data_IF_416233933139
#
_entry.id   IF_416233933139
#
_cell.length_a   1.000
_cell.length_b   1.000
_cell.length_c   1.000
_cell.angle_alpha   90.00
_cell.angle_beta   90.00
_cell.angle_gamma   90.00
#
_symmetry.space_group_name_H-M   'P 1'
#
loop_
_entity.id
_entity.type
_entity.pdbx_description
1 polymer ?
#
# COMPACT_ATOMS: atom_id res chain seq x y z
N UNK A 1 -36.90 6.27 -20.40
CA UNK A 1 -38.19 6.21 -21.16
C UNK A 1 -38.62 4.94 -20.64
N UNK A 2 -39.67 5.39 -19.78
CA UNK A 2 -40.09 3.76 -18.81
C UNK A 2 -41.92 4.38 -18.20
N UNK A 3 -43.07 3.89 -19.26
CA UNK A 3 -44.14 4.22 -18.94
C UNK A 3 -44.82 4.25 -17.35
N UNK A 4 -45.47 5.86 -17.10
CA UNK A 4 -45.94 5.72 -16.05
C UNK A 4 -47.27 5.29 -16.15
N UNK A 5 -47.71 3.68 -15.99
CA UNK A 5 -49.17 3.00 -15.95
C UNK A 5 -50.13 3.80 -14.61
N UNK A 6 -51.33 4.30 -15.59
CA UNK A 6 -52.48 4.76 -15.22
C UNK A 6 -53.00 3.79 -14.20
N UNK A 7 -52.86 4.58 -12.81
CA UNK A 7 -53.85 3.68 -11.90
C UNK A 7 -55.17 4.07 -12.28
N UNK A 8 -56.30 3.05 -12.32
CA UNK A 8 -57.99 3.26 -12.39
C UNK A 8 -58.53 4.09 -11.10
N UNK A 9 -58.72 4.57 -11.47
CA UNK A 9 -60.03 5.64 -10.33
C UNK A 9 -61.27 4.10 -10.26
N UNK A 10 -61.37 3.35 -9.29
CA UNK A 10 -62.72 2.41 -8.73
C UNK A 10 -62.98 3.73 -8.65
N UNK A 11 -64.29 4.26 -9.03
CA UNK A 11 -65.60 4.88 -8.72
C UNK A 11 -66.32 4.07 -7.12
N UNK A 12 -66.31 5.02 -6.21
CA UNK A 12 -66.46 4.98 -4.93
C UNK A 12 -68.57 4.80 -4.70
N UNK A 13 -69.41 3.81 -4.59
CA UNK A 13 -70.51 3.77 -4.35
C UNK A 13 -70.30 3.25 -3.47
N UNK A 14 -70.32 4.35 -2.33
CA UNK A 14 -71.00 4.64 -1.01
C UNK A 14 -72.83 5.02 -1.17
N UNK A 15 -73.36 3.94 -1.17
CA UNK A 15 -74.82 4.24 -0.78
C UNK A 15 -75.05 4.64 0.98
N UNK A 16 -75.21 5.80 1.17
CA UNK A 16 -75.42 6.08 2.30
C UNK A 16 -77.42 6.01 2.62
N UNK A 17 -77.46 5.41 2.81
CA UNK A 17 -79.33 5.08 3.58
C UNK A 17 -79.45 5.66 5.03
N UNK A 18 -80.07 6.89 5.02
CA UNK A 18 -80.14 7.50 6.42
C UNK A 18 -81.65 7.35 6.35
N UNK A 19 -82.23 6.54 7.95
CA UNK A 19 -83.66 6.81 8.23
C UNK A 19 -83.30 7.53 9.09
N UNK A 20 -84.27 8.51 8.93
CA UNK A 20 -84.94 9.45 9.94
C UNK A 20 -86.36 9.32 10.61
N UNK A 21 -86.30 8.02 11.68
CA UNK A 21 -87.65 7.74 11.84
C UNK A 21 -86.82 8.16 13.88
N UNK A 22 -88.03 9.06 14.11
CA UNK A 22 -88.04 9.93 15.23
C UNK A 22 -86.65 10.17 16.56
N UNK A 23 -86.50 11.32 16.02
CA UNK A 23 -85.48 12.24 17.38
C UNK A 23 -84.99 11.86 18.60
N UNK A 24 -84.34 11.33 18.29
CA UNK A 24 -82.78 10.71 18.41
C UNK A 24 -82.04 10.11 17.77
N UNK A 25 -80.81 10.79 17.17
CA UNK A 25 -79.51 10.25 16.95
C UNK A 25 -79.77 9.67 15.48
N UNK A 26 -79.03 10.04 14.47
CA UNK A 26 -78.94 9.37 12.84
C UNK A 26 -78.09 8.22 12.77
N UNK A 27 -78.97 7.20 12.54
CA UNK A 27 -78.17 5.92 12.32
C UNK A 27 -77.84 5.78 10.79
N UNK A 28 -76.34 5.82 10.96
CA UNK A 28 -75.90 5.86 9.42
C UNK A 28 -75.13 4.50 9.43
N UNK A 29 -75.76 3.55 8.56
CA UNK A 29 -75.45 2.21 8.08
C UNK A 29 -74.56 2.20 7.25
N UNK A 30 -73.08 2.19 7.55
CA UNK A 30 -71.87 2.23 6.03
C UNK A 30 -71.53 0.39 6.11
N UNK A 31 -72.22 0.28 4.61
CA UNK A 31 -71.99 -1.29 4.40
C UNK A 31 -70.54 -0.94 3.54
N UNK A 32 -69.82 -1.09 4.83
CA UNK A 32 -68.41 -1.46 3.72
C UNK A 32 -68.13 -2.71 2.79
N UNK A 33 -67.69 -2.76 1.67
CA UNK A 33 -67.28 -4.03 0.67
C UNK A 33 -66.06 -4.11 1.31
N UNK A 34 -66.89 -5.93 1.43
CA UNK A 34 -65.78 -6.42 1.99
C UNK A 34 -64.62 -6.81 1.48
N UNK A 35 -64.66 -7.15 -0.22
CA UNK A 35 -63.59 -7.20 -1.06
C UNK A 35 -63.00 -5.68 -0.54
N UNK A 36 -62.98 -4.85 -0.69
CA UNK A 36 -62.36 -3.75 -0.45
C UNK A 36 -61.75 -3.46 0.82
N UNK A 37 -62.15 -3.98 1.91
CA UNK A 37 -61.62 -4.14 3.21
C UNK A 37 -60.31 -5.08 3.19
N UNK A 38 -60.61 -6.43 2.68
CA UNK A 38 -59.33 -7.24 2.28
C UNK A 38 -58.55 -6.62 1.62
N UNK A 39 -58.45 -6.10 0.47
CA UNK A 39 -57.57 -5.36 -0.25
C UNK A 39 -56.93 -4.49 0.17
N UNK A 40 -57.14 -3.35 0.66
CA UNK A 40 -56.69 -2.46 2.18
C UNK A 40 -56.02 -3.29 2.88
N UNK A 41 -56.33 -4.10 3.39
CA UNK A 41 -55.67 -5.45 4.26
C UNK A 41 -54.23 -5.87 3.87
N UNK A 42 -54.90 -6.54 2.53
CA UNK A 42 -53.14 -7.04 2.05
C UNK A 42 -52.07 -5.81 1.34
N UNK A 43 -52.18 -5.05 1.21
CA UNK A 43 -51.67 -3.84 0.81
C UNK A 43 -50.90 -3.24 2.20
N UNK A 44 -51.76 -3.03 3.16
CA UNK A 44 -51.33 -2.28 4.54
C UNK A 44 -49.70 -3.54 5.04
N UNK A 45 -50.38 -4.87 4.72
CA UNK A 45 -49.84 -5.95 5.19
C UNK A 45 -47.97 -6.49 4.37
N UNK A 46 -48.77 -6.24 3.10
CA UNK A 46 -47.55 -6.18 1.78
C UNK A 46 -46.18 -4.78 2.29
N UNK A 47 -47.13 -3.96 2.52
CA UNK A 47 -46.19 -2.33 3.34
C UNK A 47 -45.11 -2.89 4.32
N UNK A 48 -45.83 -3.14 5.53
CA UNK A 48 -45.52 -3.84 7.15
C UNK A 48 -44.37 -4.31 6.64
N UNK A 49 -44.40 -6.17 5.66
CA UNK A 49 -43.31 -6.89 5.40
C UNK A 49 -42.64 -6.10 4.70
N UNK A 50 -42.22 -5.15 3.71
CA UNK A 50 -41.74 -4.67 3.13
C UNK A 50 -40.89 -3.43 3.71
N UNK A 51 -41.25 -2.85 4.98
CA UNK A 51 -40.44 -2.63 6.05
C UNK A 51 -40.26 -3.25 6.89
N UNK A 52 -40.46 -4.11 7.28
CA UNK A 52 -39.09 -5.40 8.18
C UNK A 52 -38.12 -5.61 7.63
N UNK A 53 -38.18 -6.16 6.02
CA UNK A 53 -37.19 -6.51 5.06
C UNK A 53 -36.33 -5.39 4.98
N UNK A 54 -36.54 -4.48 4.93
CA UNK A 54 -35.76 -3.14 4.89
C UNK A 54 -34.99 -3.54 6.03
N UNK A 55 -35.58 -3.03 7.41
CA UNK A 55 -34.94 -2.72 8.93
C UNK A 55 -34.03 -3.70 8.49
N UNK A 56 -34.43 -5.26 8.15
CA UNK A 56 -33.47 -6.15 8.67
C UNK A 56 -31.88 -6.19 7.63
N UNK A 57 -32.35 -5.71 6.31
CA UNK A 57 -30.88 -5.34 5.50
C UNK A 57 -29.41 -4.35 5.91
N UNK A 58 -30.64 -3.04 7.13
CA UNK A 58 -30.04 -2.42 6.98
C UNK A 58 -28.84 -2.48 8.55
N UNK A 59 -29.36 -3.49 9.07
CA UNK A 59 -29.26 -3.85 10.09
C UNK A 59 -28.01 -4.86 9.72
N UNK A 60 -27.89 -5.99 8.88
CA UNK A 60 -26.97 -6.56 8.13
C UNK A 60 -25.45 -5.91 7.38
N UNK A 61 -26.12 -4.64 6.61
CA UNK A 61 -25.51 -4.11 6.15
C UNK A 61 -24.85 -3.18 7.46
N UNK A 62 -25.14 -2.95 8.76
CA UNK A 62 -24.46 -2.03 9.31
C UNK A 62 -23.60 -2.92 10.18
N UNK A 63 -23.70 -3.99 10.76
CA UNK A 63 -22.74 -5.11 11.10
C UNK A 63 -21.78 -5.22 10.08
N UNK A 64 -21.83 -5.52 8.83
CA UNK A 64 -20.81 -5.52 7.59
C UNK A 64 -19.95 -4.56 7.66
N UNK A 65 -20.10 -3.04 7.91
CA UNK A 65 -19.65 -1.82 8.07
C UNK A 65 -18.44 -2.00 9.26
N UNK A 66 -19.35 -2.51 10.24
CA UNK A 66 -18.88 -2.27 11.32
C UNK A 66 -17.55 -3.27 11.89
N UNK A 67 -17.57 -4.81 11.25
CA UNK A 67 -16.60 -5.95 10.98
C UNK A 67 -15.49 -5.34 10.23
N UNK A 68 -15.94 -4.50 8.93
CA UNK A 68 -15.10 -3.68 7.56
C UNK A 68 -13.74 -2.59 8.30
N UNK A 69 -14.28 -2.00 9.55
CA UNK A 69 -13.90 -0.61 9.80
C UNK A 69 -13.03 -1.00 11.49
N UNK A 70 -12.93 -2.06 11.60
CA UNK A 70 -12.29 -3.14 12.98
C UNK A 70 -11.26 -3.51 11.70
N UNK A 71 -11.27 -4.53 10.92
CA UNK A 71 -9.99 -4.80 10.28
C UNK A 71 -9.52 -3.87 9.88
N UNK A 72 -9.88 -2.59 9.07
CA UNK A 72 -9.12 -1.28 8.78
C UNK A 72 -8.26 -0.88 10.11
N UNK A 73 -8.97 -0.61 10.93
CA UNK A 73 -8.17 -0.42 12.13
C UNK A 73 -7.08 -1.13 12.64
N UNK A 74 -7.19 -2.53 12.65
CA UNK A 74 -6.25 -3.25 12.70
C UNK A 74 -4.92 -3.13 11.79
N UNK A 75 -5.51 -3.36 10.57
CA UNK A 75 -4.12 -2.50 9.40
C UNK A 75 -3.89 -1.33 9.34
N UNK A 76 -4.19 -0.10 10.05
CA UNK A 76 -3.82 0.85 10.07
C UNK A 76 -3.20 0.93 11.75
N UNK A 77 -3.29 0.20 12.65
CA UNK A 77 -2.58 0.18 13.68
C UNK A 77 -0.93 -0.26 13.40
N UNK A 78 -1.26 -1.72 12.43
CA UNK A 78 -0.03 -2.34 12.07
C UNK A 78 0.93 -1.61 11.46
N UNK A 79 0.34 -0.50 10.34
CA UNK A 79 0.99 0.13 9.44
C UNK A 79 1.63 1.50 10.18
N UNK A 80 1.04 1.71 11.57
CA UNK A 80 1.38 2.93 11.93
C UNK A 80 2.77 2.49 12.97
N UNK A 81 2.56 1.35 13.91
CA UNK A 81 3.71 0.48 14.26
C UNK A 81 4.70 0.26 13.03
N UNK A 82 4.45 -0.36 12.22
CA UNK A 82 6.07 -0.30 11.25
C UNK A 82 6.53 1.10 11.39
N UNK A 83 5.43 1.84 10.51
CA UNK A 83 6.22 3.43 10.54
C UNK A 83 6.98 4.11 11.85
N UNK A 84 6.39 3.57 12.68
CA UNK A 84 6.76 4.23 14.11
C UNK A 84 7.89 3.74 14.63
N UNK A 85 7.99 2.12 13.87
CA UNK A 85 9.40 1.47 13.94
C UNK A 85 10.80 1.67 13.55
N UNK A 86 10.23 2.29 11.80
CA UNK A 86 11.30 2.83 11.07
C UNK A 86 11.48 4.71 11.33
N UNK A 87 11.04 5.16 12.04
CA UNK A 87 11.12 6.33 12.27
C UNK A 87 11.94 6.31 13.67
N UNK A 88 12.05 5.79 14.00
CA UNK A 88 13.12 5.46 15.82
C UNK A 88 14.40 4.97 15.25
N UNK A 89 14.36 3.89 13.65
CA UNK A 89 15.44 3.30 13.41
C UNK A 89 15.94 5.21 12.87
N UNK A 90 15.28 5.57 11.56
CA UNK A 90 15.95 6.89 11.54
C UNK A 90 16.20 7.63 12.21
N UNK A 91 15.51 8.31 13.68
CA UNK A 91 16.18 8.72 14.54
C UNK A 91 17.99 8.84 15.13
N UNK A 92 17.78 7.32 15.45
CA UNK A 92 18.90 6.69 15.83
C UNK A 92 19.74 6.55 14.88
N UNK A 93 19.59 6.59 13.61
CA UNK A 93 20.92 6.65 12.49
C UNK A 93 21.38 8.12 12.25
N UNK A 94 20.37 8.91 12.45
CA UNK A 94 20.53 10.51 12.10
C UNK A 94 21.73 11.43 13.00
N UNK A 95 21.96 10.23 14.17
CA UNK A 95 22.76 11.31 15.16
C UNK A 95 24.48 10.72 14.66
N UNK A 96 24.51 9.60 13.83
CA UNK A 96 25.78 8.89 13.54
C UNK A 96 26.13 8.58 11.78
N UNK A 97 25.32 9.92 11.22
CA UNK A 97 25.53 10.00 9.49
C UNK A 97 26.78 9.90 8.97
N UNK A 98 27.76 9.97 9.57
CA UNK A 98 29.05 9.86 9.30
C UNK A 98 29.71 8.31 9.49
N UNK A 99 28.82 7.49 10.50
CA UNK A 99 29.25 6.21 10.53
C UNK A 99 28.54 5.64 9.62
N UNK A 100 27.20 5.53 8.84
CA UNK A 100 26.29 5.13 8.02
C UNK A 100 27.29 5.66 6.57
N UNK A 101 27.59 6.51 6.45
CA UNK A 101 28.38 6.88 5.11
C UNK A 101 30.10 6.00 5.05
N UNK A 102 30.43 6.24 6.24
CA UNK A 102 31.63 5.12 6.74
C UNK A 102 31.36 3.21 6.32
N UNK A 103 30.80 3.30 7.13
CA UNK A 103 30.03 1.67 6.55
C UNK A 103 29.43 1.49 5.14
N UNK A 104 29.11 1.92 4.60
CA UNK A 104 29.20 1.66 3.32
C UNK A 104 29.90 1.78 2.40
N UNK A 105 30.79 3.16 2.63
CA UNK A 105 32.12 2.92 2.07
C UNK A 105 33.18 2.05 2.78
N UNK A 106 33.01 1.20 3.61
CA UNK A 106 34.06 0.52 3.90
C UNK A 106 33.28 -1.17 3.19
N UNK A 107 31.55 -1.24 3.04
CA UNK A 107 31.16 -2.31 2.32
C UNK A 107 31.94 -2.44 1.05
N UNK A 108 31.34 -1.35 0.02
CA UNK A 108 32.38 -1.26 -1.15
C UNK A 108 33.70 -1.21 -1.55
N UNK A 109 34.42 -1.15 -0.57
CA UNK A 109 36.01 -1.15 -0.24
C UNK A 109 36.40 -2.65 -0.08
N UNK A 110 35.55 -3.13 0.46
CA UNK A 110 35.41 -4.85 1.03
C UNK A 110 35.36 -5.38 0.13
N UNK A 111 34.40 -5.54 -0.93
CA UNK A 111 33.78 -5.53 -2.01
C UNK A 111 34.75 -5.62 -3.13
N UNK A 112 35.29 -4.48 -3.38
CA UNK A 112 36.49 -4.01 -4.42
C UNK A 112 37.63 -5.11 -4.44
N UNK A 113 38.14 -4.84 -3.06
CA UNK A 113 39.10 -5.59 -2.47
C UNK A 113 39.36 -6.95 -2.57
N UNK A 114 38.29 -7.59 -2.41
CA UNK A 114 37.83 -8.99 -2.66
C UNK A 114 37.76 -9.38 -4.26
N UNK A 115 37.34 -8.43 -4.80
CA UNK A 115 37.42 -8.41 -6.61
C UNK A 115 38.39 -7.96 -7.63
N UNK A 116 39.67 -7.48 -6.64
CA UNK A 116 40.98 -7.63 -6.85
C UNK A 116 41.68 -8.75 -6.56
N UNK A 117 41.80 -9.37 -5.40
CA UNK A 117 42.05 -10.47 -4.81
C UNK A 117 41.92 -11.40 -5.21
N UNK A 118 40.25 -11.88 -5.03
CA UNK A 118 39.47 -12.91 -5.67
C UNK A 118 38.71 -13.03 -6.25
N UNK A 119 38.82 -12.86 -7.98
CA UNK A 119 37.58 -12.54 -8.70
C UNK A 119 37.02 -13.88 -8.76
N UNK A 120 37.31 -15.35 -8.53
CA UNK A 120 36.69 -16.43 -8.32
C UNK A 120 35.23 -15.92 -7.43
N UNK A 121 35.58 -15.56 -6.31
CA UNK A 121 34.72 -16.03 -5.37
C UNK A 121 33.42 -14.76 -5.61
N UNK A 122 33.49 -13.86 -6.38
CA UNK A 122 32.22 -12.98 -6.65
C UNK A 122 31.37 -13.77 -7.69
N UNK A 123 32.12 -14.62 -8.68
CA UNK A 123 31.08 -15.03 -9.72
C UNK A 123 30.35 -16.39 -9.20
N UNK A 124 31.55 -17.01 -7.98
CA UNK A 124 30.94 -18.28 -7.73
C UNK A 124 29.34 -18.30 -6.89
N UNK A 125 29.32 -16.94 -6.32
CA UNK A 125 27.89 -16.69 -6.17
C UNK A 125 26.83 -16.70 -6.88
N UNK A 126 27.14 -16.57 -8.45
CA UNK A 126 26.44 -17.02 -9.57
C UNK A 126 26.56 -17.82 -10.28
N UNK A 127 26.97 -18.92 -8.98
CA UNK A 127 27.34 -20.64 -9.81
C UNK A 127 28.36 -20.95 -10.87
N UNK A 128 29.37 -19.60 -11.04
CA UNK A 128 30.60 -19.75 -12.45
C UNK A 128 31.69 -20.51 -11.24
N UNK A 129 32.04 -21.20 -11.39
CA UNK A 129 33.12 -22.20 -10.60
C UNK A 129 34.52 -21.76 -11.39
N UNK A 130 34.81 -21.86 -12.72
CA UNK A 130 36.10 -21.48 -13.26
C UNK A 130 35.82 -20.14 -14.00
N UNK A 131 36.69 -19.34 -14.18
CA UNK A 131 36.64 -18.21 -14.24
C UNK A 131 38.11 -17.93 -15.70
N UNK A 132 38.33 -17.95 -16.78
CA UNK A 132 38.93 -17.77 -17.68
C UNK A 132 39.69 -16.31 -17.69
N UNK A 133 40.55 -16.02 -18.19
CA UNK A 133 41.76 -14.93 -17.79
C UNK A 133 40.92 -13.65 -18.33
N UNK A 134 39.70 -13.73 -19.34
CA UNK A 134 39.66 -12.47 -19.94
C UNK A 134 38.35 -12.19 -18.45
N UNK A 135 37.94 -12.79 -18.40
CA UNK A 135 36.49 -12.72 -17.08
C UNK A 135 37.09 -12.43 -15.67
N UNK A 136 38.32 -12.82 -15.15
CA UNK A 136 39.08 -12.58 -14.43
C UNK A 136 39.34 -11.09 -14.30
N UNK A 137 39.92 -10.71 -15.23
CA UNK A 137 40.05 -9.29 -15.69
C UNK A 137 38.92 -8.33 -15.76
N UNK A 138 37.87 -8.69 -16.24
CA UNK A 138 36.14 -8.25 -15.76
C UNK A 138 36.28 -7.86 -14.47
N UNK A 139 36.22 -8.87 -13.81
CA UNK A 139 36.04 -8.73 -12.51
C UNK A 139 36.85 -7.75 -11.56
N UNK A 140 37.98 -7.67 -11.67
CA UNK A 140 38.91 -7.00 -11.36
C UNK A 140 38.52 -5.36 -11.69
N UNK A 141 38.19 -4.98 -12.72
CA UNK A 141 37.77 -4.04 -13.12
C UNK A 141 36.72 -3.46 -13.01
N UNK A 142 35.72 -4.27 -13.00
CA UNK A 142 34.23 -3.85 -12.95
C UNK A 142 33.43 -3.85 -11.82
N UNK A 143 34.13 -4.69 -10.90
CA UNK A 143 33.67 -5.42 -9.24
C UNK A 143 34.63 -4.67 -8.26
N UNK A 144 35.68 -4.61 -8.90
CA UNK A 144 37.17 -4.62 -8.08
C UNK A 144 37.58 -3.20 -7.79
N UNK A 145 37.66 -2.22 -9.35
CA UNK A 145 38.38 -1.13 -9.66
C UNK A 145 37.15 -0.15 -9.17
N UNK A 146 36.05 -0.59 -9.30
CA UNK A 146 34.67 0.47 -9.43
C UNK A 146 34.43 0.47 -7.81
N UNK A 147 33.95 -0.22 -7.07
CA UNK A 147 34.10 -0.95 -5.64
C UNK A 147 34.92 0.22 -4.79
N UNK A 148 36.19 -0.02 -5.27
CA UNK A 148 36.96 0.99 -4.86
C UNK A 148 36.96 2.32 -4.65
N UNK A 149 36.74 2.41 -6.00
CA UNK A 149 36.66 3.95 -6.87
C UNK A 149 35.19 4.75 -6.20
N UNK A 150 34.05 3.64 -5.58
CA UNK A 150 32.22 4.27 -5.01
C UNK A 150 33.30 4.40 -3.56
N UNK A 151 33.42 3.59 -3.13
CA UNK A 151 34.29 3.96 -1.91
C UNK A 151 35.45 5.25 -1.79
N UNK A 152 36.20 5.30 -2.92
CA UNK A 152 36.73 6.41 -2.32
C UNK A 152 36.34 7.89 -2.64
N UNK A 153 35.14 7.75 -3.51
CA UNK A 153 34.47 9.02 -3.64
C UNK A 153 33.83 9.13 -2.60
N UNK A 154 32.46 8.09 -1.78
CA UNK A 154 32.43 8.08 -0.35
C UNK A 154 33.02 9.39 0.47
N UNK A 155 33.88 8.96 0.67
CA UNK A 155 35.02 9.12 1.54
C UNK A 155 35.36 10.77 1.30
N UNK A 156 35.40 10.89 -0.27
CA UNK A 156 35.56 12.13 -0.99
C UNK A 156 34.75 13.08 -0.09
N UNK A 157 33.55 12.80 -0.68
CA UNK A 157 32.32 13.31 -0.05
C UNK A 157 32.17 13.95 1.24
N UNK A 158 32.77 13.40 2.35
CA UNK A 158 32.26 13.74 3.68
C UNK A 158 33.53 15.31 3.83
N UNK A 159 34.69 14.84 2.84
CA UNK A 159 35.49 16.27 3.33
C UNK A 159 34.58 17.28 2.35
N UNK A 160 34.60 17.38 0.99
CA UNK A 160 34.24 18.37 0.34
C UNK A 160 32.45 18.92 1.03
N UNK A 161 31.86 18.41 1.79
CA UNK A 161 30.50 18.44 2.57
C UNK A 161 30.63 19.60 3.37
N UNK A 162 31.71 20.28 4.07
CA UNK A 162 31.97 21.64 4.66
C UNK A 162 31.86 22.66 3.68
N UNK A 163 32.55 22.47 2.56
CA UNK A 163 32.88 23.62 0.97
C UNK A 163 31.61 23.79 0.34
N UNK A 164 30.97 22.67 -0.18
CA UNK A 164 30.24 22.25 -1.29
C UNK A 164 28.76 21.31 -1.16
N UNK A 165 28.05 21.83 -0.10
CA UNK A 165 26.62 20.75 0.43
C UNK A 165 26.59 20.12 -0.36
N UNK A 166 26.23 21.03 -1.64
CA UNK A 166 25.33 20.23 -2.92
C UNK A 166 25.64 19.47 -3.54
N UNK A 167 26.85 19.42 -3.96
CA UNK A 167 28.48 18.16 -4.26
C UNK A 167 27.84 17.24 -3.84
N UNK A 168 28.42 17.07 -2.22
CA UNK A 168 28.35 15.95 -1.66
C UNK A 168 26.89 15.33 -1.44
N UNK A 169 26.13 16.30 -1.46
CA UNK A 169 24.52 15.91 -1.90
C UNK A 169 24.44 15.26 -2.95
N UNK A 170 24.25 15.55 -4.10
CA UNK A 170 25.04 14.98 -5.92
C UNK A 170 25.59 13.52 -5.64
N UNK A 171 26.45 13.77 -5.12
CA UNK A 171 27.51 12.24 -5.44
C UNK A 171 26.66 11.14 -4.55
N UNK A 172 26.10 11.46 -3.34
CA UNK A 172 25.77 10.54 -2.30
C UNK A 172 24.40 10.29 -2.74
N UNK A 173 23.74 10.77 -3.45
CA UNK A 173 22.43 10.85 -4.35
C UNK A 173 22.53 9.61 -5.48
N UNK A 174 23.09 10.15 -6.28
CA UNK A 174 23.72 9.09 -7.37
C UNK A 174 23.83 8.09 -7.14
N UNK A 175 24.66 7.38 -6.44
CA UNK A 175 25.28 6.34 -5.16
C UNK A 175 23.99 5.45 -4.95
N UNK A 176 23.29 6.22 -4.13
CA UNK A 176 21.97 5.33 -3.45
C UNK A 176 20.81 5.62 -4.72
N UNK A 177 20.92 6.28 -5.80
CA UNK A 177 20.16 6.00 -6.79
C UNK A 177 20.44 4.36 -7.79
N UNK A 178 21.86 4.52 -7.89
CA UNK A 178 22.28 3.13 -8.11
C UNK A 178 22.33 1.85 -8.01
N UNK A 179 22.09 2.28 -6.32
CA UNK A 179 21.46 1.10 -4.86
C UNK A 179 20.46 0.37 -5.72
N UNK A 180 19.77 1.43 -5.64
CA UNK A 180 18.19 0.92 -5.82
C UNK A 180 17.78 0.50 -7.41
N UNK A 181 18.49 1.32 -8.24
CA UNK A 181 18.61 0.10 -9.88
C UNK A 181 19.16 -1.08 -9.72
N UNK A 182 20.17 -1.38 -8.99
CA UNK A 182 20.16 -2.69 -8.98
C UNK A 182 19.15 -3.81 -8.37
N UNK A 183 18.84 -3.07 -7.32
CA UNK A 183 17.72 -3.80 -6.71
C UNK A 183 16.48 -3.81 -7.36
N UNK A 184 16.06 -2.92 -8.07
CA UNK A 184 15.01 -2.44 -9.18
C UNK A 184 15.71 -4.07 -10.73
N UNK A 185 16.62 -3.95 -10.80
CA UNK A 185 16.97 -4.83 -11.73
C UNK A 185 16.78 -6.38 -11.20
N UNK A 186 17.34 -6.82 -10.24
CA UNK A 186 16.58 -8.17 -9.74
C UNK A 186 15.38 -8.19 -9.36
N UNK A 187 14.50 -7.39 -8.89
CA UNK A 187 12.79 -7.54 -9.52
C UNK A 187 12.27 -7.67 -10.39
N UNK A 188 13.28 -6.99 -11.65
CA UNK A 188 12.73 -7.22 -12.77
C UNK A 188 12.85 -8.75 -13.26
N UNK A 189 14.48 -9.03 -12.89
CA UNK A 189 14.50 -10.82 -13.39
C UNK A 189 13.95 -11.53 -12.92
N UNK A 190 13.41 -11.47 -11.23
CA UNK A 190 12.52 -12.18 -10.56
C UNK A 190 10.97 -12.41 -11.65
N UNK A 191 10.33 -11.38 -11.75
CA UNK A 191 9.86 -11.17 -13.23
C UNK A 191 9.67 -11.98 -14.47
N UNK A 192 10.76 -11.81 -14.66
CA UNK A 192 11.43 -12.74 -16.07
C UNK A 192 11.24 -14.03 -15.78
N UNK A 193 12.17 -14.49 -14.99
CA UNK A 193 12.76 -15.79 -14.57
C UNK A 193 11.92 -16.28 -13.28
N UNK A 194 11.85 -17.38 -13.44
CA UNK A 194 11.26 -18.14 -11.98
C UNK A 194 11.52 -19.04 -11.18
N UNK A 195 13.08 -18.85 -11.26
CA UNK A 195 13.91 -19.95 -10.54
C UNK A 195 14.71 -18.44 -9.91
N UNK A 196 14.81 -18.41 -9.07
CA UNK A 196 16.54 -17.56 -8.62
C UNK A 196 16.64 -18.24 -7.00
N UNK A 197 18.15 -18.52 -7.16
CA UNK A 197 18.91 -18.72 -5.98
C UNK A 197 18.68 -17.89 -5.18
N UNK A 198 19.09 -18.57 -3.73
CA UNK A 198 19.19 -17.82 -2.44
C UNK A 198 20.00 -16.29 -2.47
N UNK A 199 20.92 -16.48 -3.07
CA UNK A 199 21.81 -15.26 -3.32
C UNK A 199 21.66 -14.16 -4.20
N UNK A 200 20.45 -14.22 -5.06
CA UNK A 200 20.11 -12.97 -5.65
C UNK A 200 19.33 -11.78 -4.59
N UNK A 201 18.88 -13.11 -3.21
CA UNK A 201 17.71 -12.40 -2.64
C UNK A 201 18.57 -11.23 -1.55
N UNK A 202 20.02 -12.23 -1.57
CA UNK A 202 20.69 -11.45 -0.10
C UNK A 202 21.09 -10.78 -1.22
N UNK A 203 21.26 -10.59 -1.87
CA UNK A 203 22.11 -9.06 -2.67
C UNK A 203 21.16 -8.06 -2.45
N UNK A 204 19.74 -8.65 -3.12
CA UNK A 204 18.89 -7.37 -3.36
C UNK A 204 18.60 -6.89 -1.41
N UNK A 205 18.65 -7.59 -0.57
CA UNK A 205 18.49 -7.31 0.62
C UNK A 205 19.77 -6.29 1.09
N UNK A 206 20.74 -6.70 0.37
CA UNK A 206 21.60 -6.01 1.02
C UNK A 206 21.89 -4.50 0.48
N UNK A 207 21.60 -4.61 -1.27
CA UNK A 207 21.19 -3.13 -1.64
C UNK A 207 20.40 -2.24 -1.64
N UNK A 208 19.34 -2.73 -0.77
CA UNK A 208 18.53 -2.03 0.01
C UNK A 208 18.70 -0.74 1.12
N UNK A 209 19.16 -1.99 1.79
CA UNK A 209 20.07 -1.74 3.06
C UNK A 209 21.23 -0.71 3.40
N UNK A 210 21.97 -0.82 1.82
CA UNK A 210 22.90 0.28 1.55
C UNK A 210 22.48 1.89 1.17
N UNK A 211 21.45 1.62 0.36
CA UNK A 211 20.75 2.42 0.25
C UNK A 211 19.86 3.19 1.31
N UNK A 212 19.21 2.54 1.76
CA UNK A 212 18.88 3.04 3.30
C UNK A 212 19.93 3.83 4.20
N UNK A 213 21.06 2.92 4.71
CA UNK A 213 21.98 3.80 5.12
C UNK A 213 22.59 4.83 4.73
N UNK A 214 22.73 4.81 3.17
CA UNK A 214 23.24 6.22 2.63
C UNK A 214 22.13 7.20 2.42
N UNK A 215 20.77 7.03 2.45
CA UNK A 215 20.07 7.76 2.63
C UNK A 215 19.85 8.57 4.02
N UNK A 216 20.35 8.09 4.93
CA UNK A 216 20.43 8.61 6.56
C UNK A 216 21.54 9.29 6.54
N UNK A 217 22.59 8.71 5.37
CA UNK A 217 23.81 9.70 5.43
C UNK A 217 23.98 10.96 4.53
N UNK A 218 23.00 11.13 3.95
CA UNK A 218 22.66 12.43 2.96
C UNK A 218 22.75 13.87 4.36
N UNK A 219 23.28 14.87 3.50
CA UNK A 219 23.89 16.16 4.52
C UNK A 219 22.28 17.18 4.36
N UNK A 220 21.70 17.70 5.06
CA UNK A 220 20.71 18.75 5.36
C UNK A 220 21.12 19.64 4.49
N UNK A 221 20.07 19.58 3.34
CA UNK A 221 19.47 20.93 2.23
C UNK A 221 19.34 22.11 3.00
N UNK A 222 20.41 22.86 3.25
CA UNK A 222 19.71 24.11 3.69
C UNK A 222 19.39 24.92 2.82
N UNK A 223 18.48 25.06 2.35
CA UNK A 223 17.15 26.06 1.49
C UNK A 223 18.14 27.52 1.54
N UNK A 224 19.43 27.43 0.51
CA UNK A 224 19.65 29.09 0.90
C UNK A 224 18.38 30.06 0.45
#
# INVERSE_FOLDING_TARGET
MTPITKAGRGRMNTSVSVDDSAGRGVKVRLRADSDLIQQLADKEQEKVQKEKKVAERVKEIRSQVEAAAEENMRLQRAVAVIARSSRLLVAMGSSNRALCLHAVAAFFAGMGLVGIVEPGMVLHFFGLDTLPPDLRNEVRGVYGGFGLAIAALLVFTRRVERRRPDYALGLRTAVMVSLCGMAAGRLVSWAIESTTGPWPLVFFAVELALAFLLSMAMPESRCA
#
